data_IF_279057603136
#
_entry.id   IF_279057603136
#
_cell.length_a   1.000
_cell.length_b   1.000
_cell.length_c   1.000
_cell.angle_alpha   90.00
_cell.angle_beta   90.00
_cell.angle_gamma   90.00
#
_symmetry.space_group_name_H-M   'P 1'
#
loop_
_entity.id
_entity.type
_entity.pdbx_description
1 polymer ?
#
# COMPACT_ATOMS: atom_id res chain seq x y z
N UNK A 1 -27.99 20.69 27.89
CA UNK A 1 -27.80 20.79 26.39
C UNK A 1 -26.14 21.27 25.87
N UNK A 2 -26.20 22.36 26.23
CA UNK A 2 -24.96 23.61 25.92
C UNK A 2 -23.97 22.56 26.31
N UNK A 3 -23.22 22.43 27.48
CA UNK A 3 -22.27 21.70 28.37
C UNK A 3 -22.28 20.81 27.77
N UNK A 4 -22.78 20.00 26.79
CA UNK A 4 -22.07 18.69 25.92
C UNK A 4 -21.54 19.04 25.00
N UNK A 5 -22.36 20.37 23.92
CA UNK A 5 -21.87 20.44 22.64
C UNK A 5 -20.07 20.47 23.05
N UNK A 6 -19.73 21.41 24.15
CA UNK A 6 -18.60 21.87 24.28
C UNK A 6 -17.58 20.45 24.91
N UNK A 7 -18.23 19.82 25.19
CA UNK A 7 -17.52 18.67 25.67
C UNK A 7 -17.39 17.68 24.97
N UNK A 8 -17.65 17.58 23.69
CA UNK A 8 -17.64 16.42 22.23
C UNK A 8 -17.05 17.23 21.47
N UNK A 9 -17.16 18.88 21.83
CA UNK A 9 -15.69 19.85 20.43
C UNK A 9 -14.31 19.75 21.30
N UNK A 10 -14.24 19.51 22.43
CA UNK A 10 -13.24 19.93 23.00
C UNK A 10 -12.04 18.31 23.52
N UNK A 11 -12.95 17.29 23.33
CA UNK A 11 -11.80 16.05 23.56
C UNK A 11 -12.58 15.17 22.91
N UNK A 12 -11.09 14.38 22.64
CA UNK A 12 -11.24 12.94 21.55
C UNK A 12 -12.28 12.33 21.57
N UNK A 13 -12.61 11.86 20.55
CA UNK A 13 -14.23 11.34 20.40
C UNK A 13 -14.59 10.26 21.24
N UNK A 14 -15.05 10.52 22.22
CA UNK A 14 -15.28 9.51 23.31
C UNK A 14 -15.82 8.89 22.90
N UNK A 15 -16.32 7.63 23.73
CA UNK A 15 -17.66 6.53 23.43
C UNK A 15 -18.46 7.05 23.71
N UNK A 16 -19.32 7.70 23.10
CA UNK A 16 -20.52 8.65 22.85
C UNK A 16 -21.84 7.72 23.81
N UNK A 17 -22.28 6.50 23.48
CA UNK A 17 -22.85 5.72 23.98
C UNK A 17 -22.70 5.62 25.58
N UNK A 18 -21.44 5.66 26.02
CA UNK A 18 -20.66 5.96 27.41
C UNK A 18 -21.70 7.30 28.09
N UNK A 19 -21.23 8.56 27.76
CA UNK A 19 -21.37 9.39 27.57
C UNK A 19 -23.10 9.63 27.47
N UNK A 20 -23.70 9.32 26.75
CA UNK A 20 -24.72 9.87 26.60
C UNK A 20 -25.39 9.12 27.76
N UNK A 21 -25.45 7.97 28.28
CA UNK A 21 -26.01 7.10 29.06
C UNK A 21 -25.86 7.68 30.48
N UNK A 22 -24.62 8.41 30.78
CA UNK A 22 -24.54 8.95 31.90
C UNK A 22 -24.81 10.19 32.12
N UNK A 23 -25.42 11.05 31.10
CA UNK A 23 -25.68 12.34 30.87
C UNK A 23 -27.76 12.47 31.01
N UNK A 24 -28.35 11.39 30.36
CA UNK A 24 -29.78 11.07 30.50
C UNK A 24 -30.40 10.47 31.51
N UNK A 25 -31.13 10.68 32.42
CA UNK A 25 -32.07 10.40 33.09
C UNK A 25 -33.18 9.72 32.77
N UNK A 26 -32.59 8.54 32.07
CA UNK A 26 -34.33 7.94 30.98
C UNK A 26 -34.81 8.53 29.92
N UNK A 27 -34.67 9.81 29.56
CA UNK A 27 -35.32 10.07 28.53
C UNK A 27 -34.80 9.81 27.40
N UNK A 28 -35.20 9.20 26.77
CA UNK A 28 -35.19 8.21 25.17
C UNK A 28 -35.16 9.78 23.90
N UNK A 29 -36.21 10.85 24.17
CA UNK A 29 -36.01 11.93 23.10
C UNK A 29 -34.47 12.24 23.15
N UNK A 30 -34.24 12.71 24.60
CA UNK A 30 -32.67 13.37 24.80
C UNK A 30 -31.48 12.23 24.26
N UNK A 31 -31.83 11.26 24.32
CA UNK A 31 -30.92 10.27 23.98
C UNK A 31 -30.82 10.20 22.48
N UNK A 32 -31.77 10.43 22.10
CA UNK A 32 -31.95 9.85 20.26
C UNK A 32 -31.87 11.07 19.62
N UNK A 33 -31.72 12.35 20.44
CA UNK A 33 -31.12 13.90 19.50
C UNK A 33 -29.13 14.13 19.86
N UNK A 34 -28.72 13.81 21.03
CA UNK A 34 -27.82 12.88 21.20
C UNK A 34 -26.90 12.72 20.60
N UNK A 35 -27.57 11.15 20.22
CA UNK A 35 -27.04 10.50 18.77
C UNK A 35 -26.52 10.74 17.59
N UNK A 36 -27.68 11.91 17.27
CA UNK A 36 -27.60 12.45 15.99
C UNK A 36 -26.69 13.48 16.17
N UNK A 37 -26.92 14.26 17.01
CA UNK A 37 -25.89 15.03 17.04
C UNK A 37 -23.98 14.75 17.13
N UNK A 38 -24.26 13.61 17.95
CA UNK A 38 -22.96 12.97 17.83
C UNK A 38 -22.55 12.37 16.44
N UNK A 39 -23.20 11.74 15.86
CA UNK A 39 -22.90 11.29 14.79
C UNK A 39 -23.02 12.45 13.53
N UNK A 40 -23.40 13.61 13.47
CA UNK A 40 -23.12 14.89 12.81
C UNK A 40 -21.61 14.95 13.00
N UNK A 41 -21.17 14.94 14.19
CA UNK A 41 -20.28 16.09 14.21
C UNK A 41 -18.89 15.14 13.89
N UNK A 42 -19.15 13.54 13.79
CA UNK A 42 -18.25 12.53 13.06
C UNK A 42 -18.61 12.12 11.40
N UNK A 43 -19.29 13.08 10.94
CA UNK A 43 -20.19 12.61 9.48
C UNK A 43 -19.19 13.72 8.35
N UNK A 44 -19.01 14.37 8.71
CA UNK A 44 -17.39 14.88 8.03
C UNK A 44 -16.40 14.21 7.54
N UNK A 45 -15.82 13.85 8.65
CA UNK A 45 -14.68 12.96 9.15
C UNK A 45 -14.92 11.46 8.38
N UNK A 46 -16.04 11.19 8.70
CA UNK A 46 -16.31 9.86 8.24
C UNK A 46 -16.13 9.97 6.30
N UNK A 47 -17.02 10.94 5.85
CA UNK A 47 -17.52 11.17 4.55
C UNK A 47 -15.42 11.44 4.02
N UNK A 48 -15.06 12.04 4.47
CA UNK A 48 -13.61 12.52 4.09
C UNK A 48 -12.75 11.05 4.00
N UNK A 49 -12.64 10.73 4.95
CA UNK A 49 -12.24 9.27 4.84
C UNK A 49 -12.63 8.08 3.73
N UNK A 50 -13.89 7.92 3.69
CA UNK A 50 -14.38 7.18 2.75
C UNK A 50 -14.22 7.86 1.36
N UNK A 51 -14.39 8.83 1.36
CA UNK A 51 -13.88 9.24 -0.40
C UNK A 51 -12.63 8.90 -0.22
N UNK A 52 -11.90 9.40 0.36
CA UNK A 52 -10.07 9.53 0.47
C UNK A 52 -9.98 7.55 0.12
N UNK A 53 -10.28 6.82 0.68
CA UNK A 53 -10.17 5.37 0.91
C UNK A 53 -10.76 4.68 -0.48
N UNK A 54 -11.83 4.66 -0.30
CA UNK A 54 -12.78 4.19 -1.42
C UNK A 54 -12.51 4.80 -2.63
N UNK A 55 -12.04 5.98 -2.91
CA UNK A 55 -11.38 6.70 -4.28
C UNK A 55 -10.21 7.15 -4.60
N UNK A 56 -9.77 8.21 -3.67
CA UNK A 56 -8.79 8.47 -4.17
C UNK A 56 -7.19 7.60 -4.02
N UNK A 57 -7.13 7.26 -2.77
CA UNK A 57 -6.05 5.70 -2.93
C UNK A 57 -7.07 4.02 -2.91
N UNK A 58 -7.74 4.44 -3.71
CA UNK A 58 -8.45 2.74 -3.91
C UNK A 58 -7.32 2.16 -4.43
N UNK A 59 -6.41 2.71 -5.73
CA UNK A 59 -5.67 1.97 -6.46
C UNK A 59 -4.22 1.39 -5.71
N UNK A 60 -3.43 2.42 -5.21
CA UNK A 60 -2.86 2.06 -4.11
C UNK A 60 -2.65 1.33 -3.23
N UNK A 61 -3.72 1.59 -2.91
CA UNK A 61 -4.48 0.55 -1.34
C UNK A 61 -4.38 -0.79 -2.22
N UNK A 62 -4.85 -1.44 -3.15
CA UNK A 62 -5.05 -2.37 -3.80
C UNK A 62 -3.42 -2.70 -4.27
N UNK A 63 -2.78 -1.55 -4.41
CA UNK A 63 -1.48 -2.54 -5.07
C UNK A 63 -0.91 -2.95 -3.77
N UNK A 64 -0.45 -2.20 -2.93
CA UNK A 64 -0.58 -2.55 -1.36
C UNK A 64 -0.63 -3.55 -0.88
N UNK A 65 -1.96 -3.73 -1.07
CA UNK A 65 -2.90 -5.15 -0.06
C UNK A 65 -2.10 -6.54 -1.09
N UNK A 66 -2.00 -6.35 -2.85
CA UNK A 66 -1.44 -7.40 -3.83
C UNK A 66 0.13 -7.81 -3.18
N UNK A 67 0.54 -6.59 -2.93
CA UNK A 67 2.19 -6.62 -2.58
C UNK A 67 2.03 -7.19 -1.59
N UNK A 68 1.56 -7.29 -0.42
CA UNK A 68 1.84 -8.29 0.78
C UNK A 68 2.00 -9.64 0.26
N UNK A 69 1.23 -10.33 -0.56
CA UNK A 69 1.38 -12.02 -0.88
C UNK A 69 2.86 -12.49 -1.91
N UNK A 70 3.45 -11.02 -1.44
CA UNK A 70 5.06 -11.55 -1.87
C UNK A 70 5.72 -11.74 -0.35
N UNK A 71 5.42 -11.54 0.65
CA UNK A 71 5.99 -11.19 2.27
C UNK A 71 5.32 -12.97 2.61
N UNK A 72 6.32 -14.36 2.68
CA UNK A 72 6.23 -15.49 3.47
C UNK A 72 5.03 -15.14 4.55
N UNK A 73 5.78 -14.50 5.75
CA UNK A 73 4.95 -14.34 6.94
C UNK A 73 2.98 -14.04 6.66
N UNK A 74 2.84 -12.71 5.72
CA UNK A 74 1.42 -12.06 5.55
C UNK A 74 0.73 -13.02 4.41
N UNK A 75 1.56 -13.93 3.49
CA UNK A 75 0.62 -14.77 2.82
C UNK A 75 0.08 -15.90 3.88
N UNK A 76 0.62 -16.30 4.54
CA UNK A 76 0.63 -17.34 5.47
C UNK A 76 -0.68 -16.05 6.33
N UNK A 77 -0.75 -15.79 7.24
CA UNK A 77 -1.62 -14.72 7.68
C UNK A 77 -2.81 -14.52 6.97
N UNK A 78 -2.98 -14.07 5.62
CA UNK A 78 -3.72 -14.01 4.81
C UNK A 78 -4.76 -14.91 4.42
N UNK A 79 -4.00 -15.78 3.80
CA UNK A 79 -4.59 -17.33 2.71
C UNK A 79 -5.06 -16.91 2.20
N UNK A 80 -4.47 -16.41 0.95
CA UNK A 80 -5.13 -15.85 -0.34
C UNK A 80 -5.42 -17.39 -1.35
N UNK A 81 -6.80 -16.86 -1.68
CA UNK A 81 -7.25 -18.04 -2.86
C UNK A 81 -6.92 -17.45 -4.39
N UNK A 82 -7.29 -18.67 -5.13
CA UNK A 82 -7.28 -18.05 -6.69
C UNK A 82 -7.64 -16.86 -7.20
N UNK A 83 -8.86 -16.47 -6.71
CA UNK A 83 -9.42 -15.63 -7.28
C UNK A 83 -8.86 -14.46 -6.80
N UNK A 84 -8.20 -14.08 -5.23
CA UNK A 84 -7.46 -12.98 -4.99
C UNK A 84 -6.14 -12.69 -5.97
N UNK A 85 -5.97 -13.85 -6.32
CA UNK A 85 -4.21 -13.93 -7.33
C UNK A 85 -5.34 -12.51 -8.65
N UNK A 86 -5.96 -12.60 -8.69
CA UNK A 86 -6.19 -11.62 -9.85
C UNK A 86 -6.36 -10.79 -10.16
N UNK A 87 -6.52 -9.65 -8.35
CA UNK A 87 -5.95 -8.57 -8.02
C UNK A 87 -4.40 -8.28 -8.39
N UNK A 88 -3.44 -9.11 -8.34
CA UNK A 88 -2.00 -8.89 -8.31
C UNK A 88 -2.07 -8.22 -10.11
N UNK A 89 -2.97 -8.34 -10.85
CA UNK A 89 -2.99 -7.38 -12.50
C UNK A 89 -3.13 -6.10 -12.06
N UNK A 90 -3.46 -5.35 -11.05
CA UNK A 90 -3.20 -4.52 -10.25
C UNK A 90 -1.76 -3.62 -10.47
N UNK A 91 -0.84 -4.44 -10.56
CA UNK A 91 0.61 -3.85 -10.68
C UNK A 91 0.67 -3.87 -12.43
N UNK A 92 1.31 -3.02 -12.72
CA UNK A 92 1.20 -2.59 -14.14
C UNK A 92 1.81 -3.72 -14.99
N UNK A 93 3.17 -4.37 -14.49
CA UNK A 93 3.93 -5.00 -15.39
C UNK A 93 2.93 -6.94 -14.99
N UNK A 94 1.85 -6.50 -14.57
CA UNK A 94 1.45 -8.47 -14.56
C UNK A 94 -0.04 -7.78 -15.38
N UNK A 95 -0.27 -6.28 -15.59
CA UNK A 95 -2.17 -6.11 -16.29
C UNK A 95 -2.37 -7.58 -17.32
N UNK A 96 -1.13 -7.24 -18.41
CA UNK A 96 -1.83 -8.11 -19.90
C UNK A 96 -1.08 -9.55 -19.49
N UNK A 97 -0.39 -10.11 -18.20
CA UNK A 97 0.19 -11.16 -18.97
C UNK A 97 -1.06 -12.79 -17.41
N UNK A 98 -1.41 -12.66 -18.43
CA UNK A 98 -2.85 -13.66 -18.26
C UNK A 98 -1.65 -15.35 -17.43
N UNK A 99 -0.92 -15.51 -18.71
CA UNK A 99 -0.42 -16.75 -18.58
C UNK A 99 0.85 -16.99 -16.65
N UNK A 100 1.73 -15.62 -16.69
CA UNK A 100 1.58 -15.54 -15.40
C UNK A 100 0.78 -15.65 -14.25
N UNK A 101 0.01 -15.03 -14.29
CA UNK A 101 -1.20 -15.17 -12.85
C UNK A 101 -1.51 -17.04 -12.79
N UNK A 102 -2.05 -17.42 -14.20
CA UNK A 102 -2.53 -18.38 -13.84
C UNK A 102 -1.23 -19.56 -13.76
N UNK A 103 -0.31 -19.33 -14.15
CA UNK A 103 1.03 -19.68 -13.10
C UNK A 103 0.80 -19.86 -11.27
N UNK A 104 0.97 -18.75 -11.37
CA UNK A 104 0.68 -18.27 -9.80
C UNK A 104 -0.26 -18.82 -8.90
N UNK A 105 -1.39 -18.92 -9.75
CA UNK A 105 -2.80 -19.68 -9.04
C UNK A 105 -2.11 -21.00 -8.85
N UNK A 106 -2.01 -21.73 -9.78
CA UNK A 106 -1.49 -22.89 -9.86
C UNK A 106 -0.40 -23.49 -8.45
N UNK A 107 0.43 -22.38 -8.87
CA UNK A 107 1.72 -22.50 -7.43
C UNK A 107 1.26 -22.32 -6.20
N UNK A 108 0.25 -21.42 -5.97
CA UNK A 108 -0.07 -20.44 -4.63
C UNK A 108 -0.65 -21.90 -3.42
N UNK A 109 -0.86 -23.11 -3.62
CA UNK A 109 -1.10 -24.10 -2.61
C UNK A 109 0.49 -24.61 -2.23
N UNK A 110 1.54 -24.79 -3.56
CA UNK A 110 2.96 -24.77 -2.74
C UNK A 110 3.74 -23.90 -2.19
N UNK A 111 3.36 -22.65 -2.29
CA UNK A 111 3.92 -21.24 -2.56
C UNK A 111 3.59 -20.90 -0.43
N UNK A 112 2.18 -21.75 -0.21
CA UNK A 112 1.46 -21.40 1.27
C UNK A 112 2.02 -22.07 2.05
N UNK A 113 2.52 -23.56 1.27
CA UNK A 113 2.94 -24.85 1.95
C UNK A 113 4.40 -24.41 2.14
N UNK A 114 5.28 -23.85 1.40
CA UNK A 114 6.62 -23.14 1.80
C UNK A 114 6.58 -21.86 2.71
N UNK A 115 6.05 -21.13 2.63
CA UNK A 115 5.69 -20.05 3.57
C UNK A 115 5.43 -19.95 4.78
N UNK A 116 4.78 -21.53 5.10
CA UNK A 116 4.68 -21.83 6.39
C UNK A 116 5.75 -22.56 7.67
N UNK A 117 6.11 -21.48 8.20
CA UNK A 117 7.30 -21.98 9.49
C UNK A 117 8.18 -20.45 8.96
N UNK A 118 8.22 -19.15 8.07
CA UNK A 118 9.04 -18.36 8.36
C UNK A 118 8.89 -17.62 8.67
N UNK A 119 10.03 -17.30 9.42
CA UNK A 119 9.87 -16.28 10.61
C UNK A 119 9.78 -14.68 9.89
N UNK A 120 9.81 -14.01 10.40
CA UNK A 120 9.99 -12.51 10.34
C UNK A 120 11.57 -11.89 10.14
N UNK A 121 12.10 -12.76 10.82
CA UNK A 121 13.70 -12.57 10.72
C UNK A 121 14.20 -13.15 9.55
N UNK A 122 13.88 -13.97 9.06
CA UNK A 122 14.41 -15.01 7.91
C UNK A 122 14.50 -14.07 6.63
N UNK A 123 15.45 -14.14 5.62
CA UNK A 123 15.71 -13.07 4.23
C UNK A 123 14.84 -14.30 3.52
N UNK A 124 13.62 -13.39 3.05
CA UNK A 124 12.57 -13.61 2.63
C UNK A 124 13.09 -14.31 0.48
N UNK A 125 14.54 -13.54 0.41
CA UNK A 125 14.95 -14.13 -0.57
C UNK A 125 15.33 -15.25 -0.91
N UNK A 126 16.13 -16.10 0.09
CA UNK A 126 16.44 -17.01 0.60
C UNK A 126 14.99 -18.44 0.05
N UNK A 127 13.90 -17.66 0.53
CA UNK A 127 12.76 -19.17 0.48
C UNK A 127 12.67 -19.22 -1.07
N UNK A 128 12.23 -17.98 -2.40
CA UNK A 128 12.28 -17.79 -3.34
C UNK A 128 13.87 -19.00 -4.41
N UNK A 129 14.58 -18.08 -3.71
CA UNK A 129 15.89 -18.86 -4.30
C UNK A 129 16.08 -20.28 -4.23
N UNK A 130 15.89 -20.76 -2.86
CA UNK A 130 15.82 -22.38 -2.66
C UNK A 130 14.88 -23.01 -3.38
N UNK A 131 13.32 -22.43 -3.77
CA UNK A 131 12.41 -23.23 -4.24
C UNK A 131 11.84 -22.90 -5.81
N UNK A 132 12.85 -21.93 -6.43
CA UNK A 132 12.42 -21.34 -7.53
C UNK A 132 12.59 -22.58 -8.63
N UNK A 133 12.81 -24.02 -8.52
CA UNK A 133 11.94 -25.02 -9.25
C UNK A 133 10.51 -25.58 -8.89
N UNK A 134 10.23 -25.08 -7.86
CA UNK A 134 8.83 -25.66 -7.26
C UNK A 134 7.87 -24.35 -7.55
N UNK A 135 8.04 -23.17 -7.17
CA UNK A 135 7.43 -22.10 -7.31
C UNK A 135 8.32 -21.08 -8.33
N UNK A 136 8.48 -21.23 -9.44
CA UNK A 136 8.94 -20.11 -10.84
C UNK A 136 8.32 -19.42 -10.52
N UNK A 137 7.23 -18.90 -10.94
CA UNK A 137 6.45 -17.93 -11.06
C UNK A 137 6.35 -17.22 -9.93
N UNK A 138 5.86 -17.67 -9.02
CA UNK A 138 6.28 -16.48 -7.37
C UNK A 138 7.70 -15.97 -7.14
N UNK A 139 8.74 -17.30 -7.44
CA UNK A 139 10.09 -16.37 -7.36
C UNK A 139 10.37 -15.65 -8.37
N UNK A 140 9.76 -15.30 -9.66
CA UNK A 140 10.44 -14.18 -10.79
C UNK A 140 9.33 -13.23 -10.26
N UNK A 141 7.98 -13.09 -9.88
CA UNK A 141 7.19 -12.23 -9.40
C UNK A 141 7.82 -11.45 -8.39
N UNK A 142 8.11 -12.33 -7.66
CA UNK A 142 8.80 -11.51 -6.26
C UNK A 142 9.81 -10.76 -6.34
N UNK A 143 10.63 -11.15 -7.06
CA UNK A 143 12.16 -10.30 -7.67
C UNK A 143 11.80 -9.08 -8.30
N UNK A 144 10.91 -9.54 -9.18
CA UNK A 144 10.18 -7.92 -10.29
C UNK A 144 9.74 -6.95 -9.41
N UNK A 145 9.16 -7.49 -7.96
CA UNK A 145 8.24 -7.06 -7.22
C UNK A 145 9.71 -5.92 -6.30
N UNK A 146 10.62 -6.72 -5.89
CA UNK A 146 11.34 -5.93 -5.49
C UNK A 146 12.23 -5.09 -6.15
N UNK A 147 11.97 -5.34 -7.19
CA UNK A 147 12.75 -4.54 -8.14
C UNK A 147 11.89 -3.01 -8.64
N UNK A 148 10.71 -3.03 -7.74
CA UNK A 148 9.39 -1.70 -8.24
C UNK A 148 10.40 -0.69 -6.66
N UNK A 149 11.22 0.03 -7.54
CA UNK A 149 11.83 1.35 -6.56
C UNK A 149 10.40 2.04 -5.83
N UNK A 150 9.86 1.97 -4.76
CA UNK A 150 9.07 2.49 -4.01
C UNK A 150 8.77 3.93 -3.54
N UNK A 151 10.18 4.63 -4.08
CA UNK A 151 9.93 6.11 -3.79
C UNK A 151 11.09 6.66 -4.51
N UNK A 152 10.95 8.01 -5.23
CA UNK A 152 11.81 8.41 -5.94
C UNK A 152 13.04 8.89 -5.58
N UNK A 153 12.57 8.99 -4.23
CA UNK A 153 14.00 9.62 -3.01
C UNK A 153 15.31 9.37 -3.36
N UNK A 154 15.00 7.39 -3.71
CA UNK A 154 16.35 7.14 -3.73
C UNK A 154 17.31 7.41 -5.34
N UNK A 155 16.85 7.50 -6.15
CA UNK A 155 16.95 7.92 -6.81
C UNK A 155 17.58 9.42 -7.22
N UNK A 156 16.25 10.40 -6.57
CA UNK A 156 17.12 11.85 -6.28
C UNK A 156 18.01 12.00 -5.31
N UNK A 157 18.16 11.15 -4.28
CA UNK A 157 19.37 11.05 -3.04
C UNK A 157 20.58 11.11 -4.55
N UNK A 158 20.59 9.92 -5.24
CA UNK A 158 22.13 9.73 -6.18
C UNK A 158 22.23 10.99 -7.03
N UNK A 159 20.61 11.27 -7.53
CA UNK A 159 21.20 12.45 -8.46
C UNK A 159 21.59 13.92 -7.96
N UNK A 160 21.11 14.17 -6.91
CA UNK A 160 21.57 15.17 -5.76
C UNK A 160 23.05 14.83 -5.57
N UNK A 161 23.51 13.63 -4.90
CA UNK A 161 25.03 13.73 -4.95
C UNK A 161 25.53 13.79 -5.87
N UNK A 162 25.36 12.88 -7.21
CA UNK A 162 26.00 13.63 -8.49
C UNK A 162 26.11 14.69 -8.81
N UNK A 163 24.93 15.79 -8.43
CA UNK A 163 24.71 17.15 -8.81
C UNK A 163 25.19 18.09 -7.75
N UNK A 164 25.97 17.30 -6.86
CA UNK A 164 27.26 18.09 -5.52
C UNK A 164 28.47 17.75 -6.44
N UNK A 165 28.34 16.52 -7.01
CA UNK A 165 29.96 16.76 -7.29
C UNK A 165 30.51 17.02 -8.27
N UNK A 166 29.82 17.38 -9.21
CA UNK A 166 29.80 17.94 -10.36
C UNK A 166 30.59 19.40 -10.65
N UNK A 167 31.21 20.18 -11.29
CA UNK A 167 30.88 21.65 -10.86
C UNK A 167 30.48 21.88 -11.96
N UNK A 168 29.79 23.53 -12.05
CA UNK A 168 28.68 23.89 -12.91
C UNK A 168 29.54 23.72 -14.69
N UNK A 169 30.47 24.19 -14.54
CA UNK A 169 31.49 23.84 -15.66
C UNK A 169 31.58 22.27 -16.67
N UNK A 170 31.52 20.94 -15.75
CA UNK A 170 31.20 20.19 -15.77
C UNK A 170 29.83 19.72 -16.63
N UNK A 171 28.75 20.38 -15.41
CA UNK A 171 27.13 20.40 -15.67
C UNK A 171 27.11 20.94 -17.39
N UNK A 172 27.81 21.81 -17.59
CA UNK A 172 27.21 22.41 -18.90
C UNK A 172 27.84 21.44 -19.89
N UNK A 173 28.96 21.07 -19.76
CA UNK A 173 29.89 20.14 -20.96
C UNK A 173 29.19 18.51 -20.93
N UNK A 174 28.29 18.15 -19.79
CA UNK A 174 27.86 16.73 -20.15
C UNK A 174 26.14 17.10 -21.08
N UNK A 175 25.26 18.34 -20.54
CA UNK A 175 24.57 18.41 -20.99
C UNK A 175 24.74 18.94 -22.72
N UNK A 176 25.91 19.50 -23.37
CA UNK A 176 26.35 19.61 -24.41
C UNK A 176 26.61 18.32 -25.02
N UNK A 177 26.95 17.15 -24.08
CA UNK A 177 27.71 16.20 -24.91
C UNK A 177 26.26 15.01 -24.95
N UNK A 178 25.08 15.58 -23.85
CA UNK A 178 24.05 14.26 -24.28
C UNK A 178 22.79 14.69 -25.30
N UNK A 179 23.36 16.15 -25.90
CA UNK A 179 22.73 17.15 -26.55
C UNK A 179 23.40 16.10 -28.48
N UNK A 180 25.10 16.89 -28.46
CA UNK A 180 25.52 15.96 -29.25
C UNK A 180 25.49 14.73 -29.20
N UNK A 181 24.78 13.82 -28.46
CA UNK A 181 24.68 12.12 -28.69
C UNK A 181 23.69 12.00 -29.14
N UNK A 182 21.92 12.72 -28.71
CA UNK A 182 21.19 12.72 -29.71
C UNK A 182 21.27 13.47 -31.05
N UNK A 183 21.91 14.26 -31.75
CA UNK A 183 22.28 14.64 -32.91
C UNK A 183 22.60 13.54 -33.37
N UNK A 184 23.92 13.15 -32.95
CA UNK A 184 24.44 12.11 -34.23
C UNK A 184 24.01 10.70 -34.06
N UNK A 185 22.68 10.43 -33.48
CA UNK A 185 21.87 9.21 -33.56
C UNK A 185 20.85 9.34 -35.12
N UNK A 186 20.11 10.48 -35.03
CA UNK A 186 19.69 11.18 -36.14
C UNK A 186 20.11 11.06 -37.67
N UNK A 187 21.23 10.18 -37.93
CA UNK A 187 22.37 10.33 -38.97
C UNK A 187 22.68 9.01 -39.80
#
# INVERSE_FOLDING_TARGET
MLELKERIAKAYYPNTNAVTRKLVNKDNTVKKQLKVYAKSCAQLGYAYFNTKFSIDLKDALLIFKVARYSDPVKVTELQPRCCDIDDLKALKFLAENNDTIDGLKRELPVYLSKASGISNDTCKLTLWNCHSSQIPYWSEVCKSLLLLQPSSAAAERIFSVLNNSFTEQQHSSLEEASIMLQYNYDA
#
